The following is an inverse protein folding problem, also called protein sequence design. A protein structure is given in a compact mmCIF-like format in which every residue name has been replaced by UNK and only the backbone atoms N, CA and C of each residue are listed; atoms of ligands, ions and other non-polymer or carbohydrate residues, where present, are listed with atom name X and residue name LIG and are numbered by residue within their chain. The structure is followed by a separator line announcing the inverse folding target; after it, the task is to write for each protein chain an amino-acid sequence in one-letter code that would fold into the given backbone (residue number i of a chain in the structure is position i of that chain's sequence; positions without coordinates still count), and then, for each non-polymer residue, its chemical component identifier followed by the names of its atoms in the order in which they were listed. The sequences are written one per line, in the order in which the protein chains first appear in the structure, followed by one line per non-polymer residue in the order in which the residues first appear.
data_IF_201735405467
#
_entry.id   IF_201735405467
#
_cell.length_a   1.000
_cell.length_b   1.000
_cell.length_c   1.000
_cell.angle_alpha   90.00
_cell.angle_beta   90.00
_cell.angle_gamma   90.00
#
_symmetry.space_group_name_H-M   'P 1'
#
loop_
_entity.id
_entity.type
_entity.pdbx_description
1 polymer ?
#
# COMPACT_ATOMS: atom_id res chain seq x y z
N UNK A 1 -8.17 6.28 9.55
CA UNK A 1 -7.96 6.32 11.05
C UNK A 1 -9.06 7.21 11.68
N UNK A 2 -10.02 7.42 12.33
CA UNK A 2 -10.76 8.57 13.35
C UNK A 2 -10.23 9.44 14.42
N UNK A 3 -9.97 10.17 13.87
CA UNK A 3 -9.00 11.39 14.77
C UNK A 3 -10.09 12.35 15.29
N UNK A 4 -9.96 12.33 16.83
CA UNK A 4 -11.17 13.48 17.38
C UNK A 4 -10.30 13.68 17.93
N UNK A 5 -10.24 14.82 18.50
CA UNK A 5 -9.30 15.85 18.97
C UNK A 5 -7.82 16.05 18.88
N UNK A 6 -7.88 15.88 17.50
CA UNK A 6 -5.87 16.15 17.11
C UNK A 6 -5.25 17.51 17.83
N UNK A 7 -4.23 17.09 18.58
CA UNK A 7 -3.24 17.84 19.01
C UNK A 7 -1.79 17.63 18.73
N UNK A 8 -1.66 18.45 18.45
CA UNK A 8 0.28 18.42 17.92
C UNK A 8 1.18 19.07 18.88
N UNK A 9 1.77 18.88 19.63
CA UNK A 9 2.81 19.42 20.61
C UNK A 9 3.94 19.70 20.53
N UNK A 10 4.96 18.52 19.49
CA UNK A 10 6.72 18.92 19.06
C UNK A 10 6.51 18.11 17.93
N UNK A 11 7.18 19.42 16.81
CA UNK A 11 7.61 19.17 15.42
C UNK A 11 9.01 19.59 15.17
N UNK A 12 10.08 18.15 15.05
CA UNK A 12 11.20 18.39 14.11
C UNK A 12 11.32 17.92 12.24
N UNK A 13 12.59 18.65 11.97
CA UNK A 13 12.50 18.24 10.78
C UNK A 13 13.78 18.24 10.76
N UNK A 14 14.19 16.96 9.65
CA UNK A 14 15.71 16.56 9.27
C UNK A 14 15.77 16.50 7.17
N UNK A 15 16.81 17.08 7.18
CA UNK A 15 17.53 16.84 5.35
C UNK A 15 17.40 15.42 5.35
N UNK A 16 16.59 15.27 3.93
CA UNK A 16 17.18 13.43 3.50
C UNK A 16 17.98 14.16 2.35
N UNK A 17 18.91 13.48 2.34
CA UNK A 17 19.50 13.46 0.66
C UNK A 17 19.64 12.52 -0.15
N UNK A 18 19.47 12.90 -1.37
CA UNK A 18 20.43 11.36 -2.49
C UNK A 18 21.09 10.81 -1.76
N UNK A 19 21.32 9.63 -2.63
CA UNK A 19 22.85 9.20 -2.28
C UNK A 19 23.99 9.81 -2.71
N UNK A 20 24.42 9.54 -2.52
CA UNK A 20 25.72 10.19 -3.34
C UNK A 20 26.22 9.51 -4.56
N UNK A 21 26.89 10.23 -5.40
CA UNK A 21 27.21 9.67 -6.74
C UNK A 21 28.41 8.42 -6.96
N UNK A 22 28.79 8.42 -5.76
CA UNK A 22 29.55 6.88 -5.68
C UNK A 22 28.04 5.92 -5.10
N UNK A 23 27.08 6.31 -4.93
CA UNK A 23 26.33 5.68 -4.28
C UNK A 23 25.99 5.35 -2.73
N UNK A 24 26.67 5.77 -2.09
CA UNK A 24 26.87 5.35 -0.77
C UNK A 24 26.29 6.28 -0.24
N UNK A 25 25.73 5.86 1.14
CA UNK A 25 24.73 6.84 2.14
C UNK A 25 25.31 8.19 2.69
N UNK A 26 24.48 8.88 2.75
CA UNK A 26 24.76 10.94 2.73
C UNK A 26 24.01 10.56 4.35
N UNK A 27 24.10 11.07 5.01
CA UNK A 27 24.14 11.27 6.45
C UNK A 27 22.98 12.74 6.41
N UNK A 28 21.46 12.25 7.13
CA UNK A 28 21.00 13.49 7.01
C UNK A 28 21.40 14.45 7.44
N UNK A 29 20.85 15.65 7.44
CA UNK A 29 20.71 16.92 8.16
C UNK A 29 20.12 16.97 9.36
N UNK A 30 20.56 16.99 10.11
CA UNK A 30 20.07 17.51 11.81
C UNK A 30 19.37 18.59 11.95
N UNK A 31 17.98 18.67 12.14
CA UNK A 31 17.62 20.17 12.33
C UNK A 31 17.83 20.25 13.68
N UNK A 32 18.24 21.57 14.62
CA UNK A 32 18.23 22.04 15.81
C UNK A 32 17.47 22.07 16.66
N UNK A 33 15.98 22.61 15.51
CA UNK A 33 15.06 23.09 16.66
C UNK A 33 13.96 22.67 16.45
N UNK A 34 13.00 22.86 17.40
CA UNK A 34 10.98 22.82 17.35
C UNK A 34 10.54 23.54 16.24
N UNK A 35 9.99 23.03 15.28
CA UNK A 35 9.26 24.19 14.96
C UNK A 35 7.93 24.66 15.29
N UNK A 36 7.59 25.62 15.02
CA UNK A 36 6.57 26.54 15.66
C UNK A 36 5.75 26.81 14.71
N UNK A 37 4.75 26.02 13.94
CA UNK A 37 4.00 26.72 12.90
C UNK A 37 2.81 27.91 14.02
N UNK A 38 2.99 28.99 13.33
CA UNK A 38 1.65 29.68 13.21
C UNK A 38 0.36 29.12 12.70
N UNK A 39 -0.94 30.16 13.58
CA UNK A 39 -2.22 28.68 13.62
C UNK A 39 -2.46 28.43 12.34
N UNK A 40 -1.81 29.10 11.20
CA UNK A 40 -2.45 29.02 9.21
C UNK A 40 -2.08 28.08 9.25
N UNK A 41 -0.57 27.86 9.19
CA UNK A 41 0.54 27.00 9.14
C UNK A 41 -0.10 25.35 9.64
N UNK A 42 0.04 25.63 11.24
CA UNK A 42 -0.39 24.34 11.95
C UNK A 42 -1.90 23.98 11.62
N UNK A 43 -2.77 24.81 10.92
CA UNK A 43 -4.31 24.10 10.18
C UNK A 43 -4.11 23.93 9.46
N UNK A 44 -3.34 23.76 8.05
CA UNK A 44 -2.75 23.33 6.84
C UNK A 44 -1.84 21.88 7.37
N UNK A 45 -1.03 22.08 8.07
CA UNK A 45 -0.15 21.28 8.74
C UNK A 45 -1.49 19.76 9.14
N UNK A 46 -2.04 19.92 9.93
CA UNK A 46 -3.45 19.13 10.88
C UNK A 46 -4.13 18.43 9.00
N UNK A 47 -4.69 19.63 8.55
CA UNK A 47 -5.62 19.09 7.21
C UNK A 47 -4.29 18.17 6.23
N UNK A 48 -2.95 17.78 6.35
CA UNK A 48 -2.45 17.31 5.40
C UNK A 48 -2.34 15.71 6.17
N UNK A 49 -2.19 15.79 7.81
CA UNK A 49 -2.33 14.63 8.54
C UNK A 49 -3.13 14.01 8.78
N UNK A 50 -4.49 14.86 8.40
CA UNK A 50 -6.59 14.36 8.17
C UNK A 50 -5.77 13.31 6.66
N UNK A 51 -6.04 14.02 5.62
CA UNK A 51 -6.05 13.68 4.43
C UNK A 51 -5.24 12.45 4.18
N UNK A 52 -3.66 12.12 5.63
CA UNK A 52 -3.21 11.27 5.05
C UNK A 52 -3.42 9.55 5.68
N UNK A 53 -3.64 10.18 6.62
CA UNK A 53 -4.19 9.02 7.71
C UNK A 53 -5.54 9.21 8.36
N UNK A 54 -6.19 10.03 7.97
CA UNK A 54 -7.52 9.97 8.50
C UNK A 54 -8.54 8.76 7.66
N UNK A 55 -10.01 8.79 8.25
CA UNK A 55 -11.06 7.60 7.97
C UNK A 55 -11.01 7.69 6.32
N UNK A 56 -10.87 9.36 5.57
CA UNK A 56 -11.29 8.55 4.34
C UNK A 56 -9.76 8.32 3.48
N UNK A 57 -8.63 8.19 4.55
CA UNK A 57 -7.78 7.81 3.65
C UNK A 57 -7.28 7.45 2.79
N UNK A 58 -6.33 7.11 1.77
CA UNK A 58 -6.26 5.77 1.28
C UNK A 58 -5.26 4.84 2.14
N UNK A 59 -4.77 5.11 3.50
CA UNK A 59 -3.93 4.34 4.56
C UNK A 59 -3.95 2.57 4.82
N UNK A 60 -3.21 2.62 4.83
CA UNK A 60 -2.98 1.24 5.04
C UNK A 60 -2.61 0.52 6.57
N UNK A 61 -3.61 -0.12 7.32
CA UNK A 61 -3.29 -0.83 8.80
C UNK A 61 -2.17 -1.78 8.43
N UNK A 62 -1.17 -1.51 9.10
CA UNK A 62 0.03 -1.94 8.99
C UNK A 62 0.37 -2.64 10.54
N UNK A 63 0.99 -3.91 10.88
CA UNK A 63 2.03 -4.27 12.39
C UNK A 63 2.89 -3.89 12.15
N UNK A 64 3.80 -3.73 13.33
CA UNK A 64 4.94 -3.68 13.60
C UNK A 64 6.04 -5.07 13.94
N UNK A 65 6.28 -5.47 13.21
CA UNK A 65 7.45 -6.45 13.40
C UNK A 65 9.20 -6.40 13.38
N UNK A 66 9.34 -5.16 13.51
CA UNK A 66 10.76 -4.83 14.04
C UNK A 66 10.96 -4.22 15.43
N UNK A 67 11.23 -4.60 16.72
CA UNK A 67 10.97 -4.31 17.57
C UNK A 67 12.51 -3.98 18.18
N UNK A 68 13.40 -4.23 17.42
CA UNK A 68 14.71 -4.18 18.04
C UNK A 68 15.28 -2.85 18.26
N UNK A 69 15.98 -2.66 19.29
CA UNK A 69 16.56 -1.75 19.50
C UNK A 69 17.45 -0.67 18.62
N UNK A 70 16.87 0.80 18.97
CA UNK A 70 17.07 1.59 17.20
C UNK A 70 16.63 1.18 15.99
N UNK A 71 15.54 0.65 15.99
CA UNK A 71 14.80 0.44 15.51
C UNK A 71 13.56 2.09 15.18
N UNK A 72 13.06 2.22 14.22
CA UNK A 72 12.40 3.45 13.99
C UNK A 72 11.08 3.36 15.28
N UNK A 73 10.35 2.08 15.57
CA UNK A 73 9.17 1.72 15.98
C UNK A 73 10.16 1.73 17.71
N UNK A 74 11.67 1.38 17.87
CA UNK A 74 12.01 1.66 19.32
C UNK A 74 11.84 3.18 19.19
N UNK A 75 12.01 4.16 18.27
CA UNK A 75 12.43 5.47 18.53
C UNK A 75 11.15 6.21 18.65
N UNK A 76 9.82 5.56 18.24
CA UNK A 76 8.53 5.86 18.02
C UNK A 76 8.56 6.01 19.73
N UNK A 77 8.63 4.94 20.46
CA UNK A 77 8.36 4.61 21.66
C UNK A 77 8.86 5.43 22.89
N UNK A 78 9.46 6.42 22.89
CA UNK A 78 10.45 7.12 23.08
C UNK A 78 9.88 8.53 22.82
N UNK A 79 9.54 9.09 22.24
CA UNK A 79 9.68 10.25 21.36
C UNK A 79 8.47 10.97 22.30
N UNK A 80 7.21 10.61 22.35
CA UNK A 80 5.88 11.16 23.35
C UNK A 80 6.54 11.40 24.87
N UNK A 81 6.18 12.48 25.18
CA UNK A 81 6.38 13.12 26.65
C UNK A 81 8.69 13.28 27.18
N UNK A 82 8.88 13.36 26.18
CA UNK A 82 10.41 13.48 26.06
C UNK A 82 10.48 14.79 26.31
N UNK A 83 12.28 14.94 26.91
CA UNK A 83 12.60 16.85 26.18
C UNK A 83 12.92 17.23 24.75
N UNK A 84 12.70 18.61 24.60
CA UNK A 84 12.95 18.89 23.53
C UNK A 84 14.28 18.88 23.29
N UNK A 85 15.34 18.56 23.54
CA UNK A 85 16.76 17.77 23.25
C UNK A 85 16.94 16.75 22.81
N UNK A 86 15.81 15.88 23.87
CA UNK A 86 15.91 14.32 23.40
C UNK A 86 14.86 13.57 22.29
N UNK A 87 13.83 14.50 22.07
CA UNK A 87 12.78 14.73 21.00
C UNK A 87 13.56 14.37 19.56
N UNK A 88 14.79 15.86 19.73
CA UNK A 88 15.01 16.16 18.50
C UNK A 88 16.18 15.24 18.27
N UNK A 89 16.78 14.77 18.92
CA UNK A 89 18.19 14.09 19.09
C UNK A 89 17.59 12.29 18.57
N UNK A 90 16.10 11.54 19.20
CA UNK A 90 15.50 10.91 18.51
C UNK A 90 15.35 10.78 17.27
N UNK A 91 14.47 11.67 17.09
CA UNK A 91 13.53 12.01 15.71
C UNK A 91 14.78 12.25 14.79
N UNK A 92 16.44 12.61 14.73
CA UNK A 92 17.40 12.60 14.00
C UNK A 92 18.02 11.38 13.99
N UNK A 93 17.52 10.70 14.64
CA UNK A 93 18.11 9.00 14.92
C UNK A 93 16.63 7.81 13.87
N UNK A 94 15.58 8.89 13.79
CA UNK A 94 14.18 7.82 12.72
C UNK A 94 15.08 8.47 11.44
N UNK A 95 15.43 9.54 11.46
CA UNK A 95 16.19 9.72 9.64
C UNK A 95 17.53 9.38 9.46
N UNK A 96 18.37 9.30 10.09
CA UNK A 96 19.51 8.03 9.33
C UNK A 96 18.53 6.54 9.26
N UNK A 97 17.84 6.03 10.05
CA UNK A 97 16.80 5.11 9.37
C UNK A 97 16.43 4.86 8.57
N UNK A 98 15.78 6.56 8.04
CA UNK A 98 15.52 6.43 6.64
C UNK A 98 15.98 6.48 5.55
N UNK A 99 17.44 7.40 6.11
CA UNK A 99 18.61 7.20 4.86
C UNK A 99 19.12 5.84 4.76
N UNK A 100 19.49 5.30 5.57
CA UNK A 100 19.97 3.60 5.42
C UNK A 100 18.67 2.87 4.66
N UNK A 101 17.48 3.16 5.06
CA UNK A 101 16.96 2.40 3.85
C UNK A 101 16.55 2.69 2.81
N UNK A 102 16.86 4.32 2.84
CA UNK A 102 16.62 4.87 0.88
C UNK A 102 17.90 4.10 0.24
N UNK A 103 18.34 2.37 -0.40
CA UNK A 103 19.38 2.28 -0.74
C UNK A 103 18.90 2.32 -2.30
N UNK A 104 18.46 3.46 -3.27
CA UNK A 104 18.38 3.08 -4.31
C UNK A 104 18.99 4.52 -4.67
N UNK A 105 19.59 4.82 -5.90
CA UNK A 105 20.19 6.00 -6.18
C UNK A 105 19.32 7.26 -6.97
N UNK A 106 18.14 6.48 -6.91
CA UNK A 106 17.21 7.19 -7.93
C UNK A 106 15.94 7.53 -6.77
N UNK A 107 16.32 7.51 -5.53
CA UNK A 107 15.47 8.32 -3.98
C UNK A 107 15.87 9.32 -4.19
N UNK A 108 14.51 10.68 -4.25
CA UNK A 108 15.02 11.77 -3.99
C UNK A 108 15.29 12.06 -2.27
N UNK A 109 15.98 13.35 -2.27
CA UNK A 109 16.37 13.65 -0.96
C UNK A 109 14.57 14.73 -0.61
N UNK A 110 14.67 15.40 0.01
CA UNK A 110 13.92 16.01 0.71
C UNK A 110 13.81 16.55 2.40
N UNK A 111 12.92 16.11 3.02
CA UNK A 111 12.73 16.31 4.57
C UNK A 111 11.99 15.00 5.03
N UNK A 112 12.63 15.09 6.18
CA UNK A 112 11.82 14.15 7.19
C UNK A 112 10.90 15.02 7.72
N UNK A 113 9.87 15.22 8.20
CA UNK A 113 9.25 15.47 9.57
C UNK A 113 8.84 14.54 10.42
N UNK A 114 9.04 14.81 11.75
CA UNK A 114 8.66 14.01 12.69
C UNK A 114 7.94 14.83 13.91
N UNK A 115 6.66 14.28 14.13
CA UNK A 115 6.06 15.36 15.10
C UNK A 115 5.42 14.14 16.09
N UNK A 116 5.05 14.43 17.52
CA UNK A 116 4.50 14.44 18.37
C UNK A 116 3.22 15.00 18.56
N UNK A 117 1.88 13.94 19.01
CA UNK A 117 0.47 14.75 19.05
C UNK A 117 -0.15 14.16 20.22
N UNK A 118 -1.12 14.19 20.39
CA UNK A 118 -2.32 13.67 21.09
C UNK A 118 -3.34 13.46 20.39
N UNK A 119 -4.42 12.23 20.30
CA UNK A 119 -5.31 11.75 19.55
C UNK A 119 -6.59 11.61 20.69
N UNK A 120 -7.65 11.77 20.08
CA UNK A 120 -9.15 11.28 21.02
C UNK A 120 -9.61 12.02 22.40
N UNK A 121 -10.12 12.13 23.39
CA UNK A 121 -10.69 12.75 24.51
C UNK A 121 -9.61 12.16 25.50
N UNK A 122 -9.13 11.01 25.52
CA UNK A 122 -8.07 10.70 26.78
C UNK A 122 -6.98 11.11 26.06
N UNK A 123 -6.63 11.97 24.94
CA UNK A 123 -5.30 11.96 24.97
C UNK A 123 -4.24 10.97 24.41
N UNK A 124 -4.50 10.06 23.47
CA UNK A 124 -3.84 9.22 23.61
C UNK A 124 -2.50 9.46 22.81
N UNK A 125 -1.26 8.96 22.71
CA UNK A 125 -0.17 9.16 22.42
C UNK A 125 -0.40 8.63 20.66
N UNK A 126 0.20 9.76 19.86
CA UNK A 126 0.48 9.52 18.38
C UNK A 126 1.57 9.90 18.04
N UNK A 127 2.42 9.28 17.38
CA UNK A 127 3.82 9.75 16.79
C UNK A 127 3.27 10.02 15.16
N UNK A 128 3.37 11.03 14.26
CA UNK A 128 3.45 11.01 13.10
C UNK A 128 4.98 10.88 12.38
N UNK A 129 5.02 10.28 11.63
CA UNK A 129 6.35 10.91 10.30
C UNK A 129 5.79 10.73 9.04
N UNK A 130 6.49 11.81 8.62
CA UNK A 130 5.97 12.39 6.95
C UNK A 130 7.71 12.08 6.20
N UNK A 131 7.50 11.58 5.02
CA UNK A 131 8.74 12.10 4.21
C UNK A 131 8.30 12.69 2.99
N UNK A 132 8.61 14.71 2.65
CA UNK A 132 8.03 14.78 1.85
C UNK A 132 9.62 15.16 0.42
N UNK A 133 9.12 15.30 -0.42
CA UNK A 133 10.34 15.40 -1.33
C UNK A 133 10.05 16.77 -1.90
N UNK A 134 11.76 17.52 -2.44
CA UNK A 134 11.43 18.89 -2.73
C UNK A 134 11.05 19.25 -4.04
N UNK A 135 10.03 20.18 -3.58
CA UNK A 135 9.60 20.25 -5.74
C UNK A 135 9.71 21.75 -5.23
N UNK A 136 9.55 22.74 -7.07
CA UNK A 136 9.74 23.71 -7.27
C UNK A 136 8.26 24.09 -7.53
N UNK A 137 8.31 25.95 -7.29
CA UNK A 137 6.92 26.14 -7.82
C UNK A 137 6.90 27.80 -7.67
N UNK A 138 5.72 28.41 -7.81
CA UNK A 138 5.93 29.86 -7.72
C UNK A 138 5.04 30.63 -6.55
N UNK A 139 5.34 30.81 -5.64
CA UNK A 139 5.21 32.15 -4.78
C UNK A 139 4.71 33.32 -5.31
N UNK A 140 3.20 33.74 -5.61
CA UNK A 140 2.56 34.76 -5.76
C UNK A 140 2.90 35.78 -5.06
N UNK A 141 3.80 37.16 -5.64
CA UNK A 141 4.12 38.03 -4.75
C UNK A 141 3.28 39.64 -5.33
N UNK A 142 2.49 40.47 -4.63
CA UNK A 142 1.51 41.60 -5.10
C UNK A 142 2.25 42.66 -4.09
N UNK A 143 3.02 43.68 -5.09
CA UNK A 143 3.39 44.66 -4.38
C UNK A 143 1.83 45.22 -3.62
N UNK A 144 2.29 45.92 -2.49
CA UNK A 144 0.90 46.37 -2.05
C UNK A 144 0.66 48.05 -2.34
N UNK A 145 1.82 48.72 -2.99
CA UNK A 145 1.79 50.33 -3.40
C UNK A 145 1.19 50.12 -5.12
N UNK A 146 1.82 49.41 -5.57
CA UNK A 146 1.99 49.44 -6.97
C UNK A 146 0.67 48.60 -7.84
N UNK A 147 0.54 47.61 -6.85
CA UNK A 147 -0.79 46.10 -7.41
C UNK A 147 0.19 45.57 -8.38
N UNK A 148 0.94 45.99 -8.76
CA UNK A 148 1.75 44.95 -9.68
C UNK A 148 1.75 43.05 -9.29
N UNK A 149 1.39 42.70 -9.92
CA UNK A 149 1.59 41.15 -9.48
C UNK A 149 2.55 40.05 -10.25
N UNK A 150 3.61 39.54 -9.69
CA UNK A 150 4.32 38.94 -9.94
C UNK A 150 4.80 37.75 -8.94
N UNK A 151 5.43 36.49 -10.18
CA UNK A 151 5.58 35.13 -9.77
C UNK A 151 6.99 35.57 -9.05
N UNK A 152 7.68 34.64 -7.83
CA UNK A 152 9.02 34.37 -7.10
C UNK A 152 8.86 32.94 -7.18
N UNK A 153 10.56 32.19 -8.30
CA UNK A 153 9.78 31.10 -8.14
C UNK A 153 10.81 30.74 -6.86
N UNK A 154 10.46 29.36 -6.18
CA UNK A 154 10.64 28.94 -5.07
C UNK A 154 11.15 27.50 -5.25
N UNK A 155 12.27 27.37 -5.26
CA UNK A 155 13.06 26.25 -5.67
C UNK A 155 12.84 24.62 -4.30
N UNK A 156 12.18 24.78 -3.34
CA UNK A 156 12.06 24.06 -2.21
C UNK A 156 11.04 24.22 -1.36
N UNK A 157 9.79 23.89 -2.29
CA UNK A 157 8.30 23.85 -1.59
C UNK A 157 8.16 22.46 -0.87
N UNK A 158 7.52 22.49 0.29
CA UNK A 158 7.70 21.22 0.84
C UNK A 158 6.35 21.48 1.60
N UNK A 159 5.93 19.69 1.83
CA UNK A 159 4.30 19.78 2.59
C UNK A 159 3.34 20.49 1.51
N UNK A 160 3.18 20.22 0.44
CA UNK A 160 2.26 20.56 -0.59
C UNK A 160 1.00 19.75 -0.37
N UNK A 161 -0.09 20.18 -0.89
CA UNK A 161 -1.49 19.28 -0.67
C UNK A 161 -1.60 18.00 -1.08
N UNK A 162 -1.00 18.21 -1.92
CA UNK A 162 -1.04 16.66 -3.25
C UNK A 162 -0.21 15.76 -2.62
N UNK A 163 -1.04 14.47 -1.95
CA UNK A 163 -0.52 13.18 -1.42
C UNK A 163 0.24 12.25 -2.27
N UNK A 164 0.97 12.28 -3.34
CA UNK A 164 1.38 12.23 -4.43
C UNK A 164 2.97 12.65 -3.89
N UNK A 165 3.43 13.84 -3.64
CA UNK A 165 4.19 14.29 -2.96
C UNK A 165 5.08 14.01 -1.55
N UNK A 166 4.40 13.25 -0.76
CA UNK A 166 4.56 12.87 0.27
C UNK A 166 4.18 11.31 0.88
N UNK A 167 5.13 11.07 1.82
CA UNK A 167 4.93 9.67 2.38
C UNK A 167 4.64 9.82 3.56
N UNK A 168 3.61 9.74 4.62
CA UNK A 168 3.12 9.56 5.93
C UNK A 168 2.99 8.23 6.35
N UNK A 169 3.28 8.16 7.65
CA UNK A 169 2.87 7.06 8.90
C UNK A 169 2.80 7.86 10.30
N UNK A 170 1.95 6.55 10.73
CA UNK A 170 0.82 7.35 11.79
C UNK A 170 1.24 6.53 12.57
N UNK A 171 1.93 6.18 14.21
CA UNK A 171 1.69 5.34 15.18
C UNK A 171 0.91 5.89 16.83
N UNK A 172 -0.57 5.33 16.78
CA UNK A 172 -0.95 5.24 16.98
C UNK A 172 -1.11 4.54 18.20
N UNK A 173 -1.05 4.94 19.83
CA UNK A 173 -0.78 4.07 20.82
C UNK A 173 -2.71 4.10 21.26
N UNK A 174 -2.83 2.41 21.40
CA UNK A 174 -3.84 1.81 22.00
C UNK A 174 -4.06 1.88 23.12
N UNK A 175 -5.19 2.07 23.62
CA UNK A 175 -5.79 2.17 25.17
C UNK A 175 -5.54 1.10 25.87
N UNK A 176 -5.84 0.88 27.05
CA UNK A 176 -5.95 -0.23 28.27
C UNK A 176 -4.35 -1.45 27.16
N UNK A 177 -3.31 -1.40 27.05
CA UNK A 177 -2.56 -1.89 26.81
C UNK A 177 -1.36 -1.91 27.87
N UNK A 178 -0.94 -2.74 28.52
CA UNK A 178 -0.03 -2.91 29.43
C UNK A 178 1.47 -2.28 28.98
N UNK A 179 2.50 -1.57 29.71
CA UNK A 179 3.60 -1.33 28.98
C UNK A 179 4.80 -1.90 28.73
N UNK A 180 4.37 -3.07 28.99
CA UNK A 180 5.59 -4.76 28.88
C UNK A 180 5.06 -5.02 27.72
N UNK A 181 4.05 -4.94 27.44
CA UNK A 181 3.50 -5.85 26.13
C UNK A 181 4.43 -5.76 24.74
N UNK A 182 4.52 -6.25 23.80
CA UNK A 182 4.92 -6.23 22.75
C UNK A 182 4.62 -4.46 22.15
N UNK A 183 5.45 -4.26 21.26
CA UNK A 183 5.24 -2.64 20.27
C UNK A 183 4.26 -2.69 19.68
N UNK A 184 4.25 -4.05 19.16
CA UNK A 184 2.98 -4.41 18.21
C UNK A 184 1.81 -4.23 18.57
N UNK A 185 1.17 -4.64 19.58
CA UNK A 185 0.45 -4.41 20.63
C UNK A 185 -0.33 -2.85 21.42
N UNK A 186 0.83 -2.70 21.30
CA UNK A 186 0.99 -1.27 21.96
C UNK A 186 0.64 -0.22 21.07
N UNK A 187 0.30 0.11 19.99
CA UNK A 187 0.46 0.48 18.56
C UNK A 187 0.07 -0.10 17.30
N UNK A 188 -1.29 1.10 16.69
CA UNK A 188 -1.48 0.64 15.82
C UNK A 188 -0.68 1.28 14.67
N UNK A 189 -0.28 0.78 13.69
CA UNK A 189 0.12 2.02 12.27
C UNK A 189 -0.47 1.93 11.33
N UNK A 190 -0.64 2.96 10.48
CA UNK A 190 -1.49 3.72 9.50
C UNK A 190 -0.30 4.23 8.62
N UNK A 191 0.04 3.68 7.08
CA UNK A 191 1.04 3.97 6.18
C UNK A 191 0.19 4.55 5.01
N UNK A 192 0.12 5.56 4.57
CA UNK A 192 -0.14 6.27 3.85
C UNK A 192 1.01 6.47 2.32
N UNK A 193 0.84 5.68 1.48
CA UNK A 193 2.44 5.99 0.56
C UNK A 193 1.10 5.93 -0.78
N UNK A 194 1.15 6.82 -1.66
CA UNK A 194 0.81 6.78 -2.87
C UNK A 194 1.34 5.44 -4.23
N UNK A 195 2.76 4.69 -3.70
CA UNK A 195 2.96 4.17 -4.44
C UNK A 195 2.68 2.77 -3.94
N UNK A 196 1.98 2.47 -2.62
CA UNK A 196 1.31 1.14 -2.37
C UNK A 196 0.39 1.39 -2.90
N UNK A 197 -0.51 1.92 -3.26
CA UNK A 197 -1.34 1.50 -4.52
C UNK A 197 -1.29 1.05 -5.70
N UNK A 198 -0.55 1.08 -6.35
CA UNK A 198 0.35 1.21 -7.68
C UNK A 198 0.54 -0.46 -7.92
N UNK A 199 0.27 -1.05 -8.82
CA UNK A 199 0.07 -2.46 -9.11
C UNK A 199 1.53 -3.08 -9.01
N UNK A 200 2.71 -2.51 -8.97
CA UNK A 200 3.95 -2.92 -8.67
C UNK A 200 4.45 -2.21 -7.38
N UNK A 201 3.83 -1.28 -6.65
CA UNK A 201 3.75 -0.57 -5.62
C UNK A 201 4.46 -1.04 -4.30
N UNK A 202 3.64 -2.46 -4.17
CA UNK A 202 4.41 -3.10 -3.14
C UNK A 202 5.64 -3.33 -3.17
N UNK A 203 6.61 -3.73 -3.82
CA UNK A 203 7.69 -3.73 -3.99
C UNK A 203 8.50 -2.26 -3.63
N UNK A 204 7.99 -1.46 -4.61
CA UNK A 204 8.58 0.40 -4.83
C UNK A 204 8.19 0.55 -3.24
N UNK A 205 7.42 0.02 -2.48
CA UNK A 205 7.28 0.91 -1.25
C UNK A 205 7.58 0.35 -0.11
N UNK A 206 8.12 -1.25 -0.11
CA UNK A 206 9.04 -1.83 0.63
C UNK A 206 10.24 -1.42 1.70
N UNK A 207 10.68 -0.60 0.77
CA UNK A 207 11.93 0.10 1.55
C UNK A 207 11.15 1.37 3.03
N UNK A 208 9.71 1.54 2.60
CA UNK A 208 9.53 2.66 3.47
C UNK A 208 8.41 1.70 4.53
N UNK A 209 7.74 1.10 4.44
CA UNK A 209 6.85 0.29 5.21
C UNK A 209 7.54 -0.83 6.42
N UNK A 210 8.81 -1.31 5.31
CA UNK A 210 9.17 -2.41 6.19
C UNK A 210 10.40 -2.27 6.47
N UNK A 211 11.49 -1.81 5.62
CA UNK A 211 13.16 -1.27 6.16
C UNK A 211 13.07 -0.57 6.66
N UNK A 212 12.57 1.10 6.58
CA UNK A 212 12.66 2.01 7.11
C UNK A 212 11.60 2.07 8.49
N UNK A 213 10.15 1.81 8.61
CA UNK A 213 9.05 2.09 9.93
C UNK A 213 9.06 0.96 10.46
N UNK A 214 9.51 -0.66 10.01
CA UNK A 214 9.37 -1.66 10.50
C UNK A 214 8.29 -2.32 10.64
N UNK A 215 7.32 -2.13 9.91
CA UNK A 215 6.36 -2.92 9.95
C UNK A 215 5.87 -4.04 8.70
N UNK A 216 4.90 -4.95 8.41
CA UNK A 216 4.30 -5.42 7.91
C UNK A 216 2.88 -5.94 7.93
N UNK A 217 2.58 -6.19 6.83
CA UNK A 217 1.03 -6.48 6.81
C UNK A 217 0.59 -7.83 7.73
N UNK A 218 -0.84 -7.40 8.23
CA UNK A 218 -1.06 -8.46 9.46
C UNK A 218 -1.07 -9.52 8.87
N UNK A 219 -0.43 -10.77 10.08
CA UNK A 219 0.12 -11.83 9.45
C UNK A 219 -1.64 -12.51 8.81
N UNK A 220 -2.83 -12.35 9.37
CA UNK A 220 -4.17 -12.63 8.95
C UNK A 220 -4.55 -12.30 7.49
N UNK A 221 -3.88 -11.03 7.13
CA UNK A 221 -4.28 -10.64 5.88
C UNK A 221 -4.32 -11.43 4.58
N UNK A 222 -3.37 -12.27 4.70
CA UNK A 222 -3.18 -13.23 3.37
C UNK A 222 -4.43 -14.62 3.72
N UNK A 223 -4.43 -14.97 4.71
CA UNK A 223 -6.01 -16.15 5.31
C UNK A 223 -7.01 -15.09 4.93
N UNK A 224 -7.31 -14.28 5.09
CA UNK A 224 -8.74 -13.18 4.73
C UNK A 224 -8.85 -13.20 3.37
N UNK A 225 -7.43 -12.88 2.79
CA UNK A 225 -7.87 -12.52 1.02
C UNK A 225 -8.14 -14.34 0.60
N UNK A 226 -7.28 -15.04 1.07
CA UNK A 226 -7.94 -16.59 0.35
C UNK A 226 -8.70 -16.75 0.47
N UNK A 227 -9.72 -16.61 2.09
CA UNK A 227 -11.04 -17.08 2.16
C UNK A 227 -11.90 -16.39 1.74
N UNK A 228 -11.74 -14.81 1.40
CA UNK A 228 -12.42 -14.37 0.61
C UNK A 228 -12.60 -15.12 -1.07
N UNK A 229 -11.45 -14.90 -1.67
CA UNK A 229 -11.38 -15.97 -2.55
C UNK A 229 -12.06 -16.91 -3.02
N UNK A 230 -12.44 -17.69 -1.95
CA UNK A 230 -12.91 -19.55 -2.14
C UNK A 230 -14.23 -18.79 -1.86
N UNK A 231 -14.84 -18.18 -0.98
CA UNK A 231 -15.87 -17.74 -1.24
C UNK A 231 -16.85 -16.65 -1.82
N UNK A 232 -16.06 -16.30 -2.69
CA UNK A 232 -16.34 -15.08 -3.76
C UNK A 232 -16.86 -16.35 -5.20
N UNK A 233 -15.49 -17.32 -5.33
CA UNK A 233 -15.67 -18.55 -6.42
C UNK A 233 -16.98 -19.30 -6.00
N UNK A 234 -17.43 -19.53 -4.69
CA UNK A 234 -18.11 -20.68 -4.63
C UNK A 234 -19.36 -19.92 -4.90
N UNK A 235 -19.81 -18.60 -4.48
CA UNK A 235 -21.24 -17.57 -4.51
C UNK A 235 -21.07 -17.69 -6.63
N UNK A 236 -20.02 -17.44 -7.08
CA UNK A 236 -19.99 -17.22 -8.35
C UNK A 236 -20.22 -18.63 -8.99
N UNK A 237 -19.72 -19.72 -8.51
CA UNK A 237 -20.41 -21.26 -8.96
C UNK A 237 -21.78 -21.29 -8.85
N UNK A 238 -22.45 -20.99 -7.93
CA UNK A 238 -23.81 -21.37 -7.41
C UNK A 238 -25.06 -20.07 -7.85
N UNK A 239 -24.32 -19.15 -8.63
CA UNK A 239 -25.46 -18.30 -9.10
C UNK A 239 -26.30 -19.31 -10.57
N UNK A 240 -27.67 -17.93 -10.71
CA UNK A 240 -28.25 -18.92 -11.61
C UNK A 240 -27.84 -17.58 -12.69
N UNK A 241 -26.87 -18.01 -13.21
CA UNK A 241 -26.14 -17.16 -14.77
C UNK A 241 -25.37 -18.02 -15.33
N UNK A 242 -25.15 -17.64 -17.08
CA UNK A 242 -25.08 -18.53 -18.14
C UNK A 242 -23.82 -18.89 -18.16
N UNK A 243 -22.91 -19.87 -18.59
CA UNK A 243 -21.65 -19.91 -18.31
C UNK A 243 -20.49 -18.60 -18.87
N UNK A 244 -21.38 -17.84 -19.93
CA UNK A 244 -20.37 -16.60 -20.11
C UNK A 244 -20.09 -15.62 -18.75
N UNK A 245 -21.03 -15.57 -18.56
CA UNK A 245 -21.39 -14.55 -17.50
C UNK A 245 -20.62 -15.24 -16.31
N UNK A 246 -20.78 -16.27 -16.15
CA UNK A 246 -20.04 -17.13 -14.97
C UNK A 246 -18.38 -16.68 -15.29
N UNK A 247 -17.93 -17.22 -16.04
CA UNK A 247 -16.19 -17.08 -16.93
C UNK A 247 -16.12 -15.46 -16.84
N UNK A 248 -16.62 -14.77 -17.20
CA UNK A 248 -16.54 -13.55 -17.01
C UNK A 248 -16.41 -12.85 -15.00
N UNK A 249 -17.15 -13.25 -14.35
CA UNK A 249 -16.70 -12.75 -13.28
C UNK A 249 -15.79 -13.24 -12.20
N UNK A 250 -15.10 -14.99 -12.93
CA UNK A 250 -13.92 -15.27 -12.38
C UNK A 250 -13.13 -14.76 -12.84
N UNK A 251 -12.82 -14.21 -14.28
CA UNK A 251 -11.70 -13.43 -15.07
C UNK A 251 -11.60 -11.96 -14.13
N UNK A 252 -12.79 -11.42 -13.79
CA UNK A 252 -12.93 -9.67 -13.15
C UNK A 252 -12.55 -10.28 -11.99
N UNK A 253 -13.24 -11.15 -10.95
CA UNK A 253 -12.29 -11.78 -9.54
C UNK A 253 -10.91 -11.90 -9.77
N UNK A 254 -10.85 -12.44 -10.74
CA UNK A 254 -8.80 -13.13 -11.12
C UNK A 254 -8.09 -11.91 -10.88
N UNK A 255 -8.84 -10.65 -12.14
CA UNK A 255 -8.03 -9.54 -12.04
C UNK A 255 -8.28 -8.29 -10.85
N UNK A 256 -9.02 -8.68 -10.45
CA UNK A 256 -9.10 -7.55 -8.98
C UNK A 256 -8.11 -8.11 -8.25
N UNK A 257 -7.68 -9.26 -8.09
CA UNK A 257 -6.95 -9.60 -7.07
C UNK A 257 -5.75 -9.65 -7.69
N UNK A 258 -5.32 -10.54 -8.31
CA UNK A 258 -4.21 -10.04 -9.17
C UNK A 258 -3.25 -9.00 -9.39
N UNK A 259 -4.52 -7.65 -9.85
CA UNK A 259 -4.33 -6.55 -10.41
C UNK A 259 -3.92 -5.88 -8.60
N UNK A 260 -2.17 -5.32 -8.92
CA UNK A 260 -1.84 -4.28 -7.98
C UNK A 260 -2.69 -3.35 -8.03
N UNK A 261 -3.81 -3.11 -8.99
CA UNK A 261 -4.64 -1.15 -8.62
C UNK A 261 -4.54 -1.19 -7.10
N UNK A 262 -5.00 -1.59 -6.42
CA UNK A 262 -5.36 -1.70 -4.88
C UNK A 262 -4.66 -2.56 -3.53
N UNK A 263 -4.47 -2.25 -2.76
CA UNK A 263 -4.06 -3.40 -1.66
C UNK A 263 -5.49 -3.34 -0.81
N UNK A 264 -6.17 -3.12 -0.92
CA UNK A 264 -7.07 -3.65 -0.70
C UNK A 264 -8.36 -4.08 -1.02
N UNK A 265 -9.08 -5.24 -1.19
CA UNK A 265 -10.21 -5.95 -1.47
C UNK A 265 -11.13 -4.92 -0.85
N UNK A 266 -12.17 -4.80 -1.74
CA UNK A 266 -13.82 -4.01 -1.43
C UNK A 266 -14.61 -5.25 -1.90
N UNK A 267 -15.63 -5.71 -0.67
CA UNK A 267 -16.36 -7.27 -1.67
C UNK A 267 -17.39 -6.14 -2.73
N UNK A 268 -17.82 -5.35 -1.73
CA UNK A 268 -18.76 -4.89 -1.92
C UNK A 268 -19.12 -3.59 -3.43
N UNK A 269 -17.72 -3.35 -3.49
CA UNK A 269 -17.34 -2.45 -4.93
C UNK A 269 -17.43 -3.88 -5.70
N UNK A 270 -16.62 -4.72 -5.27
CA UNK A 270 -16.48 -5.95 -6.59
C UNK A 270 -18.20 -5.96 -6.98
N UNK A 271 -18.72 -6.37 -5.95
CA UNK A 271 -20.55 -6.66 -6.19
C UNK A 271 -20.76 -5.95 -7.22
N UNK A 272 -21.07 -4.50 -6.44
CA UNK A 272 -21.64 -3.19 -7.22
C UNK A 272 -20.88 -2.98 -8.51
N UNK A 273 -19.88 -3.67 -9.27
CA UNK A 273 -19.50 -3.70 -10.25
C UNK A 273 -19.20 -3.94 -11.37
N UNK A 274 -19.51 -5.49 -11.20
CA UNK A 274 -20.06 -6.66 -11.83
C UNK A 274 -20.77 -7.29 -11.86
N UNK A 275 -21.92 -7.14 -10.98
CA UNK A 275 -23.49 -8.06 -10.42
C UNK A 275 -24.38 -6.71 -10.50
N UNK A 276 -25.55 -7.78 -11.10
CA UNK A 276 -26.71 -7.09 -10.70
C UNK A 276 -27.48 -6.46 -9.03
N UNK A 277 -28.47 -5.91 -9.17
CA UNK A 277 -28.52 -5.33 -7.97
C UNK A 277 -29.24 -5.78 -7.03
N UNK A 278 -29.75 -7.53 -7.89
CA UNK A 278 -30.14 -8.62 -6.79
C UNK A 278 -29.09 -9.27 -6.41
N UNK A 279 -28.06 -9.34 -7.30
CA UNK A 279 -26.96 -10.44 -7.10
C UNK A 279 -26.21 -9.82 -5.77
N UNK A 280 -26.09 -8.66 -5.77
CA UNK A 280 -25.07 -7.70 -5.21
C UNK A 280 -25.76 -7.84 -3.38
N UNK A 281 -27.16 -7.76 -3.63
CA UNK A 281 -27.52 -7.99 -1.77
C UNK A 281 -27.53 -9.83 -1.57
N UNK A 282 -27.96 -10.56 -2.67
CA UNK A 282 -27.45 -11.83 -2.53
C UNK A 282 -25.76 -12.37 -1.29
N UNK A 283 -25.08 -11.85 -2.22
CA UNK A 283 -23.38 -11.75 -2.10
C UNK A 283 -23.03 -11.48 -0.95
N UNK A 284 -24.04 -10.21 -0.22
CA UNK A 284 -24.10 -9.42 0.92
C UNK A 284 -24.52 -10.34 1.51
N UNK A 285 -25.16 -10.75 1.93
CA UNK A 285 -26.24 -12.11 2.61
C UNK A 285 -24.95 -13.57 2.70
N UNK A 286 -24.48 -13.67 1.88
CA UNK A 286 -23.61 -15.14 1.59
C UNK A 286 -22.55 -14.53 1.85
N UNK A 287 -21.86 -13.74 1.88
CA UNK A 287 -20.97 -12.84 2.88
C UNK A 287 -21.19 -13.16 4.42
N UNK A 288 -22.35 -12.57 4.75
CA UNK A 288 -22.19 -12.91 6.24
C UNK A 288 -22.94 -14.23 6.77
N UNK A 289 -23.70 -14.80 5.71
CA UNK A 289 -23.89 -16.38 6.10
C UNK A 289 -22.34 -17.07 6.60
N UNK A 290 -21.51 -16.45 5.86
CA UNK A 290 -19.74 -17.05 6.18
C UNK A 290 -19.03 -16.64 7.48
N UNK A 291 -20.00 -15.60 7.76
CA UNK A 291 -18.79 -14.83 9.04
C UNK A 291 -17.71 -14.14 8.18
N UNK A 292 -18.26 -13.64 6.99
CA UNK A 292 -17.14 -12.38 6.36
C UNK A 292 -17.26 -11.12 6.42
N UNK A 293 -16.60 -10.09 6.45
CA UNK A 293 -16.79 -8.77 7.11
C UNK A 293 -17.01 -8.12 5.54
N UNK A 294 -17.96 -7.74 5.16
CA UNK A 294 -18.30 -6.69 4.02
C UNK A 294 -17.55 -5.68 3.64
N UNK A 295 -17.03 -5.26 4.81
CA UNK A 295 -15.92 -4.11 4.22
C UNK A 295 -15.03 -4.25 3.65
N UNK A 296 -13.73 -3.35 3.37
CA UNK A 296 -12.79 -3.36 2.73
C UNK A 296 -11.68 -4.24 3.84
N UNK A 297 -10.92 -4.92 2.92
CA UNK A 297 -9.62 -5.92 3.88
C UNK A 297 -8.30 -5.58 3.10
N UNK A 298 -7.40 -5.70 3.85
CA UNK A 298 -5.79 -6.00 3.22
C UNK A 298 -5.61 -7.15 2.39
N UNK A 299 -5.57 -6.44 0.68
CA UNK A 299 -5.12 -7.68 0.05
C UNK A 299 -3.76 -8.01 0.68
N UNK A 300 -3.68 -9.92 0.41
CA UNK A 300 -2.36 -10.26 0.90
C UNK A 300 -2.33 -11.99 -0.36
N UNK A 301 -2.10 -11.63 -0.80
CA UNK A 301 -2.18 -13.13 -2.12
C UNK A 301 -0.99 -14.10 -2.04
N UNK A 302 -0.32 -14.05 -0.84
CA UNK A 302 1.01 -14.72 -0.66
C UNK A 302 0.52 -16.50 -0.88
N UNK A 303 -1.04 -16.79 -0.12
CA UNK A 303 -2.19 -17.98 -0.03
C UNK A 303 -2.35 -18.17 -0.97
N UNK A 304 -2.77 -17.43 -2.07
CA UNK A 304 -3.35 -17.53 -3.89
C UNK A 304 -2.65 -17.62 -4.68
N UNK A 305 -1.31 -17.14 -4.77
CA UNK A 305 -0.68 -16.79 -5.88
C UNK A 305 -0.15 -17.76 -6.52
N UNK A 306 0.06 -19.18 -6.71
CA UNK A 306 -0.42 -19.97 -7.41
C UNK A 306 -1.58 -20.12 -8.06
N UNK A 307 -2.61 -20.06 -7.45
CA UNK A 307 -4.44 -20.11 -7.90
C UNK A 307 -4.10 -18.57 -9.31
N UNK A 308 -3.76 -17.65 -8.80
CA UNK A 308 -3.66 -16.08 -9.63
C UNK A 308 -2.51 -16.22 -11.06
N UNK A 309 -2.00 -17.42 -10.74
CA UNK A 309 -0.68 -17.25 -11.75
C UNK A 309 -1.56 -17.35 -13.21
N UNK A 310 -0.95 -16.90 -14.20
CA UNK A 310 -1.36 -17.75 -15.27
C UNK A 310 -0.29 -18.90 -16.03
N UNK A 311 -0.90 -19.91 -16.40
CA UNK A 311 -0.16 -20.91 -17.35
C UNK A 311 -0.23 -20.72 -18.62
N UNK A 312 1.24 -20.78 -19.05
CA UNK A 312 0.99 -20.24 -20.17
C UNK A 312 1.65 -21.01 -21.15
N UNK A 313 1.22 -22.03 -21.97
CA UNK A 313 2.45 -22.86 -23.14
C UNK A 313 2.75 -22.06 -24.20
N UNK A 314 4.46 -22.29 -24.32
CA UNK A 314 4.48 -21.46 -25.98
C UNK A 314 5.28 -22.54 -26.57
N UNK A 315 4.98 -22.69 -27.85
CA UNK A 315 5.33 -23.00 -28.95
C UNK A 315 6.08 -22.27 -29.86
N UNK A 316 7.20 -22.84 -30.79
CA UNK A 316 8.25 -22.43 -31.05
C UNK A 316 7.86 -22.03 -32.46
N UNK A 317 6.38 -21.92 -32.97
CA UNK A 317 5.98 -20.93 -33.66
C UNK A 317 5.19 -19.75 -33.71
N UNK A 318 5.23 -19.09 -32.55
CA UNK A 318 4.50 -18.32 -31.52
C UNK A 318 3.35 -18.55 -31.18
N UNK A 319 2.51 -19.56 -31.32
CA UNK A 319 1.90 -20.15 -30.77
C UNK A 319 1.80 -20.29 -29.38
N UNK A 320 0.38 -19.27 -28.74
CA UNK A 320 0.53 -19.34 -27.24
C UNK A 320 -0.74 -19.48 -26.75
N UNK A 321 -0.97 -20.62 -25.18
CA UNK A 321 -2.60 -20.92 -24.36
C UNK A 321 -2.02 -20.11 -23.82
N UNK A 322 -2.92 -19.46 -22.70
CA UNK A 322 -2.48 -19.10 -21.49
C UNK A 322 -4.33 -18.69 -21.21
N UNK A 323 -3.84 -19.69 -19.28
CA UNK A 323 -5.57 -19.29 -18.79
C UNK A 323 -4.82 -18.98 -17.39
N UNK A 324 -5.34 -18.60 -16.25
CA UNK A 324 -5.20 -18.77 -15.21
C UNK A 324 -5.15 -19.88 -15.04
N UNK A 325 -4.26 -20.31 -13.78
CA UNK A 325 -3.78 -21.95 -13.68
C UNK A 325 -5.13 -23.15 -12.76
N UNK A 326 -6.30 -22.37 -12.42
CA UNK A 326 -7.10 -23.15 -11.55
C UNK A 326 -8.12 -23.70 -13.07
N UNK A 327 -8.22 -22.65 -13.83
CA UNK A 327 -9.44 -22.74 -14.96
C UNK A 327 -8.70 -23.70 -16.16
N UNK A 328 -6.48 -23.50 -16.14
CA UNK A 328 -5.83 -24.14 -16.97
C UNK A 328 -6.07 -26.03 -16.42
N UNK A 329 -6.06 -25.96 -15.25
CA UNK A 329 -6.06 -27.49 -14.54
C UNK A 329 -7.33 -28.18 -15.14
N UNK A 330 -8.24 -27.39 -14.80
CA UNK A 330 -10.06 -28.20 -14.90
C UNK A 330 -10.46 -28.47 -16.54
N UNK A 331 -9.72 -27.15 -17.49
CA UNK A 331 -10.63 -27.41 -18.76
C UNK A 331 -9.25 -27.51 -19.76
N UNK A 332 -8.26 -27.24 -19.54
CA UNK A 332 -7.38 -27.90 -20.70
C UNK A 332 -6.64 -28.80 -20.18
N UNK A 333 -6.92 -29.45 -21.67
CA UNK A 333 -5.87 -31.29 -21.64
C UNK A 333 -4.88 -31.53 -22.59
N UNK A 334 -3.25 -31.30 -22.06
CA UNK A 334 -2.56 -31.88 -23.36
C UNK A 334 -2.13 -33.26 -23.51
N UNK A 335 -1.82 -33.51 -24.42
CA UNK A 335 -0.90 -35.31 -25.00
C UNK A 335 -0.30 -34.83 -25.69
N UNK A 336 0.39 -35.58 -26.03
CA UNK A 336 2.01 -36.08 -26.47
C UNK A 336 1.39 -36.89 -27.78
N UNK A 337 1.46 -36.51 -29.10
CA UNK A 337 1.00 -37.43 -29.70
C UNK A 337 2.00 -37.60 -31.08
N UNK A 338 2.09 -39.04 -32.11
CA UNK A 338 2.55 -39.14 -33.28
C UNK A 338 2.10 -38.25 -34.25
N UNK A 339 3.38 -37.22 -34.83
CA UNK A 339 2.86 -36.87 -35.97
C UNK A 339 2.91 -37.63 -37.51
N UNK A 340 3.06 -36.96 -38.76
CA UNK A 340 2.40 -37.98 -39.89
C UNK A 340 4.15 -38.04 -40.00
N UNK A 341 4.23 -39.19 -40.57
CA UNK A 341 5.70 -39.47 -41.67
C UNK A 341 5.92 -38.56 -42.46
N UNK A 342 7.53 -37.95 -42.53
CA UNK A 342 7.77 -37.25 -43.16
C UNK A 342 8.05 -38.15 -44.45
N UNK A 343 9.11 -37.38 -45.70
CA UNK A 343 8.90 -38.90 -46.58
C UNK A 343 10.37 -39.08 -46.68
N UNK A 344 11.53 -39.24 -45.46
CA UNK A 344 12.56 -39.71 -44.77
C UNK A 344 11.93 -40.75 -43.95
N UNK A 345 10.86 -41.14 -43.54
CA UNK A 345 9.96 -41.77 -42.68
C UNK A 345 10.49 -41.48 -41.12
N UNK A 346 10.42 -40.33 -40.86
CA UNK A 346 10.85 -39.21 -39.77
C UNK A 346 9.45 -38.92 -38.92
N UNK A 347 8.85 -39.35 -37.99
CA UNK A 347 8.03 -39.01 -37.43
C UNK A 347 7.84 -38.02 -35.94
N UNK A 348 7.47 -37.03 -36.61
CA UNK A 348 7.32 -35.86 -35.32
C UNK A 348 6.58 -35.97 -34.40
N UNK A 349 6.65 -35.44 -33.13
CA UNK A 349 6.29 -35.46 -31.96
C UNK A 349 5.36 -33.88 -32.07
N UNK A 350 3.93 -34.51 -31.86
CA UNK A 350 3.11 -33.48 -31.57
C UNK A 350 2.47 -33.16 -30.80
N UNK A 351 1.65 -31.95 -30.19
CA UNK A 351 1.03 -31.73 -29.55
C UNK A 351 -0.43 -31.35 -29.69
N UNK A 352 -1.41 -32.24 -28.81
CA UNK A 352 -2.54 -32.21 -28.75
C UNK A 352 -3.24 -31.76 -27.26
N UNK A 353 -4.16 -30.43 -28.05
CA UNK A 353 -4.27 -29.98 -27.17
C UNK A 353 -6.39 -29.85 -26.46
N UNK A 354 -7.21 -30.35 -25.78
CA UNK A 354 -8.32 -29.69 -25.65
C UNK A 354 -8.29 -29.29 -24.78
N UNK A 355 -9.45 -27.62 -24.87
CA UNK A 355 -9.56 -27.27 -24.73
C UNK A 355 -11.25 -27.37 -24.10
N UNK A 356 -11.71 -27.58 -22.73
CA UNK A 356 -13.04 -28.09 -22.87
C UNK A 356 -14.52 -27.13 -22.97
N UNK A 357 -14.19 -26.28 -23.64
CA UNK A 357 -15.09 -24.62 -23.73
C UNK A 357 -15.10 -24.70 -25.03
N UNK A 358 -16.21 -23.59 -25.47
CA UNK A 358 -17.00 -23.17 -26.80
C UNK A 358 -15.36 -21.43 -27.27
N UNK A 359 -15.60 -21.22 -28.05
CA UNK A 359 -15.17 -20.05 -29.00
C UNK A 359 -16.02 -18.95 -28.56
N UNK A 360 -15.55 -18.00 -27.98
CA UNK A 360 -16.94 -16.64 -27.22
C UNK A 360 -16.10 -15.21 -28.34
N UNK A 361 -15.55 -15.42 -28.72
CA UNK A 361 -14.69 -14.29 -29.34
C UNK A 361 -13.65 -14.62 -30.63
N UNK A 362 -13.59 -14.05 -31.63
CA UNK A 362 -12.38 -13.98 -32.51
C UNK A 362 -11.47 -12.94 -32.97
#
# INVERSE_FOLDING_TARGET
MNFVHLKVDKIAIHQIFPRGEDGKEVLPGKGTELINFDEDALSDFKQRIYNSLGHDSSAVEMVITNEKTESTPFYVNILHGCSDAEFINNSYEIAKNLSQAQTRRGMSGGILVVFSATYQYNKLPFVGIIKADLYSGYEKWQDKKTGIISLKHVKELLLTPSTKLYKSAGFFKRENVKNDSALSEQWSVHISDYQIDKSDGKAAAQYFYQTFLGCDYPATSARTTKRYFEIACHFINHMDIDEEERTHLHNVLYADLKAGKSQKVDPMAFAGSYMSTADVDNFRNFLDDYDFPVGPFIKDTQYISNKLKNRCLKFSKNIRISAPSEIFEEFVSIETVEGDAGQDGYRPTWTKILVKDRIVDQ
#
